data_IF_443943934948
#
_entry.id   IF_443943934948
#
_cell.length_a   1.000
_cell.length_b   1.000
_cell.length_c   1.000
_cell.angle_alpha   90.00
_cell.angle_beta   90.00
_cell.angle_gamma   90.00
#
_symmetry.space_group_name_H-M   'P 1'
#
loop_
_entity.id
_entity.type
_entity.pdbx_description
1 polymer ?
#
# COMPACT_ATOMS: atom_id res chain seq x y z
N UNK A 1 10.55 16.91 14.93
CA UNK A 1 9.97 15.42 14.75
C UNK A 1 10.29 15.18 13.32
N UNK A 2 11.02 14.52 12.79
CA UNK A 2 11.21 13.92 11.42
C UNK A 2 10.56 12.86 10.61
N UNK A 3 10.02 13.11 9.81
CA UNK A 3 9.02 12.02 9.13
C UNK A 3 7.57 11.48 9.54
N UNK A 4 6.47 11.56 9.01
CA UNK A 4 5.39 10.84 9.65
C UNK A 4 5.67 9.44 9.38
N UNK A 5 4.55 8.74 10.16
CA UNK A 5 4.61 6.96 10.28
C UNK A 5 4.75 6.57 8.79
N UNK A 6 5.37 5.41 8.30
CA UNK A 6 5.73 4.43 7.27
C UNK A 6 4.61 2.84 8.12
N UNK A 7 3.99 2.73 6.60
CA UNK A 7 3.50 1.36 6.93
C UNK A 7 3.57 0.17 6.09
N UNK A 8 4.10 -0.88 6.56
CA UNK A 8 4.62 -1.82 5.21
C UNK A 8 2.60 -3.39 5.52
N UNK A 9 2.61 -3.47 4.39
CA UNK A 9 1.47 -4.61 4.36
C UNK A 9 3.04 -5.47 4.01
N UNK A 10 3.18 -6.84 4.53
CA UNK A 10 3.94 -7.57 3.97
C UNK A 10 3.36 -9.19 3.27
N UNK A 11 3.61 -9.72 2.08
CA UNK A 11 2.17 -10.81 1.69
C UNK A 11 1.02 -10.21 1.16
N UNK A 12 0.69 -8.77 0.80
CA UNK A 12 -0.38 -7.83 0.55
C UNK A 12 -1.49 -8.84 -0.61
N UNK A 13 -1.33 -9.79 -0.83
CA UNK A 13 -2.54 -10.28 -1.69
C UNK A 13 -2.62 -9.68 -2.57
N UNK A 14 -3.63 -10.00 -2.79
CA UNK A 14 -5.34 -9.23 -3.33
C UNK A 14 -5.35 -7.48 -2.99
N UNK A 15 -4.48 -7.08 -1.82
CA UNK A 15 -4.92 -6.00 -1.47
C UNK A 15 -6.17 -5.56 -0.68
N UNK A 16 -6.39 -6.89 0.29
CA UNK A 16 -7.60 -6.87 1.27
C UNK A 16 -7.38 -5.72 2.67
N UNK A 17 -5.99 -5.59 2.79
CA UNK A 17 -5.34 -4.87 3.63
C UNK A 17 -5.60 -3.40 3.55
N UNK A 18 -4.96 -3.52 2.49
CA UNK A 18 -4.26 -1.91 1.97
C UNK A 18 -5.20 -0.79 1.99
N UNK A 19 -6.54 -1.11 2.01
CA UNK A 19 -7.68 0.09 2.03
C UNK A 19 -8.01 0.03 3.10
N UNK A 20 -8.10 -0.78 3.99
CA UNK A 20 -8.98 0.08 5.59
C UNK A 20 -7.59 0.48 6.36
N UNK A 21 -6.11 0.19 5.76
CA UNK A 21 -4.62 0.89 6.68
C UNK A 21 -5.34 2.42 5.79
N UNK A 22 -5.11 2.90 4.58
CA UNK A 22 -5.69 4.62 4.24
C UNK A 22 -6.32 5.36 5.22
N UNK A 23 -7.60 4.60 5.47
CA UNK A 23 -8.46 5.40 6.56
C UNK A 23 -7.98 5.36 7.88
N UNK A 24 -7.23 4.40 8.46
CA UNK A 24 -6.27 4.28 9.88
C UNK A 24 -4.43 5.14 9.72
N UNK A 25 -4.34 5.20 9.02
CA UNK A 25 -3.22 5.79 8.43
C UNK A 25 -3.21 7.64 8.35
N UNK A 26 -4.28 7.93 7.75
CA UNK A 26 -4.36 9.39 7.16
C UNK A 26 -4.10 9.48 6.40
N UNK A 27 -3.88 10.53 5.50
CA UNK A 27 -3.38 11.96 4.33
C UNK A 27 -2.15 11.53 3.71
N UNK A 28 -1.02 11.92 5.35
CA UNK A 28 -0.32 11.81 5.03
C UNK A 28 1.18 10.97 5.71
N UNK A 29 0.59 9.83 5.52
CA UNK A 29 1.40 8.66 5.65
C UNK A 29 1.66 7.55 4.44
N UNK A 30 2.19 7.34 4.42
CA UNK A 30 3.04 6.47 3.35
C UNK A 30 2.45 5.21 3.59
N UNK A 31 1.61 4.32 2.97
CA UNK A 31 1.67 2.74 2.98
C UNK A 31 2.85 2.04 1.58
N UNK A 32 3.03 0.83 2.12
CA UNK A 32 4.05 -0.17 1.29
C UNK A 32 3.01 -1.84 1.20
N UNK A 33 2.95 -1.88 -0.04
CA UNK A 33 2.27 -3.10 -0.26
C UNK A 33 3.53 -4.00 -0.72
N UNK A 34 3.96 -5.14 -0.13
CA UNK A 34 4.71 -5.99 -0.79
C UNK A 34 4.38 -7.77 -1.06
N UNK A 35 4.53 -7.86 -2.08
CA UNK A 35 4.42 -9.54 -2.28
C UNK A 35 5.19 -9.96 -3.09
N UNK A 36 5.52 -10.97 -2.63
CA UNK A 36 6.27 -12.23 -4.00
C UNK A 36 5.78 -12.55 -5.35
N UNK A 37 4.43 -12.71 -5.07
CA UNK A 37 3.44 -12.99 -6.76
C UNK A 37 3.49 -11.50 -7.67
N UNK A 38 3.66 -11.87 -8.67
CA UNK A 38 3.44 -10.36 -9.27
C UNK A 38 1.99 -9.87 -9.50
N UNK A 39 1.20 -10.79 -9.64
CA UNK A 39 -0.49 -10.85 -9.24
C UNK A 39 -0.45 -9.83 -8.42
N UNK A 40 -0.34 -10.24 -7.19
CA UNK A 40 -0.65 -10.08 -6.19
C UNK A 40 -0.21 -8.27 -6.10
N UNK A 41 1.04 -7.65 -6.64
CA UNK A 41 1.18 -6.34 -7.08
C UNK A 41 0.17 -5.50 -7.84
N UNK A 42 -0.10 -6.48 -9.00
CA UNK A 42 -0.83 -5.81 -9.99
C UNK A 42 -2.44 -5.38 -9.69
N UNK A 43 -3.03 -6.08 -8.64
CA UNK A 43 -3.77 -6.26 -8.39
C UNK A 43 -4.40 -4.96 -7.28
N UNK A 44 -3.25 -4.88 -6.42
CA UNK A 44 -3.04 -3.27 -5.68
C UNK A 44 -3.05 -2.37 -6.23
N UNK A 45 -1.89 -2.40 -7.14
CA UNK A 45 -1.78 -1.39 -8.44
C UNK A 45 -3.04 -0.99 -8.87
N UNK A 46 -4.23 -1.71 -9.15
CA UNK A 46 -5.67 -1.34 -9.82
C UNK A 46 -6.36 -0.98 -8.28
N UNK A 47 -6.58 -1.56 -7.31
CA UNK A 47 -7.20 -1.18 -6.14
C UNK A 47 -6.49 0.70 -6.10
N UNK A 48 -5.63 0.62 -6.55
CA UNK A 48 -4.52 1.78 -5.98
C UNK A 48 -5.32 3.31 -7.32
N UNK A 49 -4.97 2.38 -8.32
CA UNK A 49 -5.54 3.78 -9.78
C UNK A 49 -6.06 4.90 -9.48
N UNK A 50 -7.58 4.56 -8.63
CA UNK A 50 -9.00 5.65 -8.80
C UNK A 50 -8.48 6.61 -7.29
N UNK A 51 -7.14 6.31 -6.67
CA UNK A 51 -7.26 6.90 -5.12
C UNK A 51 -5.60 7.37 -5.42
N UNK A 52 -5.21 8.41 -4.70
CA UNK A 52 -3.96 9.02 -4.46
C UNK A 52 -3.21 7.90 -3.54
N UNK A 53 -3.17 6.69 -3.82
CA UNK A 53 -2.37 6.08 -3.17
C UNK A 53 -0.76 5.64 -4.04
N UNK A 54 0.06 5.93 -3.47
CA UNK A 54 1.73 5.88 -4.33
C UNK A 54 1.89 4.89 -3.38
N UNK A 55 1.80 3.39 -4.45
CA UNK A 55 2.23 2.37 -3.91
C UNK A 55 3.84 2.18 -4.53
N UNK A 56 4.81 2.27 -3.49
CA UNK A 56 6.07 2.24 -3.25
C UNK A 56 5.88 0.32 -3.97
N UNK A 57 6.43 -0.12 -5.37
CA UNK A 57 7.20 -1.25 -5.10
C UNK A 57 8.63 -1.70 -5.17
N UNK A 58 8.85 -1.29 -4.17
CA UNK A 58 10.38 -1.90 -3.70
C UNK A 58 10.87 -3.11 -4.78
N UNK A 59 11.37 -2.90 -5.74
CA UNK A 59 12.20 -3.64 -6.11
C UNK A 59 13.90 -3.83 -6.25
#
# INVERSE_FOLDING_TARGET
>A
MKGGFKVLDYGCGSGSYVMPLTGLVGKSRKIYALDIHPLAIQAVERLAAPKSLRTGVAT
#
